data_IF_220399586592
#
_entry.id   IF_220399586592
#
_cell.length_a   1.000
_cell.length_b   1.000
_cell.length_c   1.000
_cell.angle_alpha   90.00
_cell.angle_beta   90.00
_cell.angle_gamma   90.00
#
_symmetry.space_group_name_H-M   'P 1'
#
loop_
_entity.id
_entity.type
_entity.pdbx_description
1 polymer ?
#
# COMPACT_ATOMS: atom_id res chain seq x y z
N UNK A 1 2.68 50.74 -14.44
CA UNK A 1 1.62 49.80 -15.26
C UNK A 1 2.57 48.36 -15.07
N UNK A 2 3.99 48.70 -14.77
CA UNK A 2 4.98 47.45 -14.48
C UNK A 2 5.35 46.93 -13.06
N UNK A 3 4.70 47.61 -12.08
CA UNK A 3 4.88 47.08 -10.59
C UNK A 3 3.39 46.08 -10.59
N UNK A 4 1.79 46.50 -11.14
CA UNK A 4 0.86 45.95 -11.40
C UNK A 4 1.47 44.73 -11.75
N UNK A 5 2.08 44.75 -12.91
CA UNK A 5 2.00 43.57 -13.73
C UNK A 5 2.88 42.35 -13.37
N UNK A 6 4.01 42.73 -12.50
CA UNK A 6 4.76 41.86 -11.62
C UNK A 6 3.93 41.38 -10.17
N UNK A 7 3.04 41.78 -9.65
CA UNK A 7 2.13 41.72 -8.43
C UNK A 7 0.91 40.67 -8.76
N UNK A 8 0.73 40.87 -10.40
CA UNK A 8 -0.52 40.00 -10.57
C UNK A 8 0.34 38.76 -11.05
N UNK A 9 1.15 38.42 -11.77
CA UNK A 9 2.12 37.59 -12.36
C UNK A 9 2.76 36.35 -11.08
N UNK A 10 3.09 37.16 -9.96
CA UNK A 10 3.37 36.80 -9.04
C UNK A 10 2.33 36.21 -7.69
N UNK A 11 1.14 36.49 -7.78
CA UNK A 11 -0.07 36.19 -7.43
C UNK A 11 -0.48 34.77 -7.98
N UNK A 12 -0.18 34.81 -9.02
CA UNK A 12 -0.69 33.88 -10.30
C UNK A 12 0.25 32.26 -9.90
N UNK A 13 1.24 32.66 -10.06
CA UNK A 13 2.77 31.71 -9.69
C UNK A 13 1.93 31.29 -8.35
N UNK A 14 1.65 31.89 -7.34
CA UNK A 14 1.10 31.03 -5.92
C UNK A 14 -0.07 30.32 -6.28
N UNK A 15 -1.02 30.73 -7.01
CA UNK A 15 -1.98 30.22 -6.92
C UNK A 15 -2.27 29.07 -7.76
N UNK A 16 -1.35 28.85 -8.83
CA UNK A 16 -1.11 28.01 -9.59
C UNK A 16 -0.52 26.73 -8.39
N UNK A 17 0.42 27.09 -7.69
CA UNK A 17 1.14 26.18 -6.49
C UNK A 17 -0.33 25.62 -5.81
N UNK A 18 -0.74 26.71 -5.17
CA UNK A 18 -2.35 26.27 -4.51
C UNK A 18 -3.02 25.24 -5.24
N UNK A 19 -3.46 25.91 -6.59
CA UNK A 19 -4.20 24.89 -7.14
C UNK A 19 -3.78 23.56 -7.14
N UNK A 20 -2.00 23.13 -7.59
CA UNK A 20 -1.96 21.55 -7.17
C UNK A 20 -1.67 21.35 -6.47
N UNK A 21 -1.92 22.14 -5.47
CA UNK A 21 -1.93 21.42 -3.66
C UNK A 21 -3.08 21.06 -3.40
N UNK A 22 -4.38 21.65 -4.81
CA UNK A 22 -6.01 21.15 -3.78
C UNK A 22 -6.49 22.52 -3.65
N UNK A 23 -5.97 23.36 -3.14
CA UNK A 23 -6.42 24.87 -2.93
C UNK A 23 -6.81 25.57 -3.81
N UNK A 24 -8.44 26.87 -3.15
CA UNK A 24 -8.59 27.68 -3.84
C UNK A 24 -8.09 28.45 -4.38
N UNK A 25 -7.78 28.29 -5.87
CA UNK A 25 -6.65 29.24 -6.81
C UNK A 25 -6.80 30.58 -6.25
N UNK A 26 -8.24 30.59 -6.33
CA UNK A 26 -8.62 32.39 -6.39
C UNK A 26 -8.42 33.19 -4.79
N UNK A 27 -8.85 32.19 -3.42
CA UNK A 27 -8.32 32.52 -2.04
C UNK A 27 -6.45 32.88 -2.13
N UNK A 28 -5.71 31.93 -2.91
CA UNK A 28 -4.13 32.41 -2.79
C UNK A 28 -3.40 33.19 -3.71
N UNK A 29 -4.63 33.50 -5.47
CA UNK A 29 -4.08 34.20 -5.73
C UNK A 29 -4.28 35.38 -5.02
N UNK A 30 -4.97 36.11 -4.43
CA UNK A 30 -5.41 37.30 -3.67
C UNK A 30 -4.63 37.04 -2.02
N UNK A 31 -4.84 36.06 -1.86
CA UNK A 31 -3.50 35.97 -0.81
C UNK A 31 -2.01 36.47 -0.79
N UNK A 32 -1.36 35.75 -1.94
CA UNK A 32 -0.14 36.03 -2.44
C UNK A 32 0.05 37.26 -3.46
N UNK A 33 -1.08 38.38 -3.35
CA UNK A 33 -1.32 39.75 -4.14
C UNK A 33 -1.12 40.56 -3.17
N UNK A 34 -1.75 40.07 -1.84
CA UNK A 34 -1.25 40.99 -0.69
C UNK A 34 -0.22 40.76 0.33
N UNK A 35 -0.06 39.85 0.42
CA UNK A 35 1.13 39.36 1.35
C UNK A 35 2.17 38.62 1.14
N UNK A 36 3.12 39.08 -0.24
CA UNK A 36 3.79 38.28 -1.13
C UNK A 36 4.95 37.62 -0.39
N UNK A 37 6.08 37.93 0.51
CA UNK A 37 6.76 36.72 0.77
C UNK A 37 6.41 35.97 1.43
N UNK A 38 5.22 36.16 2.74
CA UNK A 38 4.77 35.50 3.71
C UNK A 38 3.92 34.37 3.26
N UNK A 39 2.77 34.81 1.79
CA UNK A 39 2.52 33.84 1.17
C UNK A 39 3.41 32.39 0.90
N UNK A 40 4.23 32.44 0.18
CA UNK A 40 4.91 31.97 -0.80
C UNK A 40 5.54 30.97 0.46
N UNK A 41 5.94 31.34 1.53
CA UNK A 41 6.57 30.69 3.03
C UNK A 41 5.17 29.60 3.41
N UNK A 42 3.91 30.12 3.89
CA UNK A 42 2.67 29.64 3.76
C UNK A 42 2.55 28.77 3.18
N UNK A 43 2.51 28.94 1.39
CA UNK A 43 2.14 27.23 1.23
C UNK A 43 2.81 26.20 0.32
N UNK A 44 4.46 26.79 0.91
CA UNK A 44 5.35 25.68 1.17
C UNK A 44 5.23 25.16 1.93
N UNK A 45 4.98 25.57 3.25
CA UNK A 45 4.81 24.87 4.39
C UNK A 45 3.81 23.71 5.42
N UNK A 46 2.61 25.01 4.39
CA UNK A 46 0.90 24.19 4.68
C UNK A 46 0.67 22.31 3.47
N UNK A 47 0.67 21.66 4.58
CA UNK A 47 0.00 20.76 3.50
C UNK A 47 -1.21 21.05 3.22
N UNK A 48 -1.33 19.42 2.08
CA UNK A 48 -2.96 19.79 1.32
C UNK A 48 -4.21 19.52 2.39
N UNK A 49 -4.81 20.42 2.17
CA UNK A 49 -6.39 20.29 2.95
C UNK A 49 -6.97 18.86 2.78
N UNK A 50 -7.24 17.71 3.51
CA UNK A 50 -7.52 15.95 3.08
C UNK A 50 -8.25 15.57 4.07
N UNK A 51 -9.23 16.47 4.29
CA UNK A 51 -10.63 16.37 5.41
C UNK A 51 -12.22 15.76 4.58
N UNK A 52 -12.40 16.28 3.42
CA UNK A 52 -13.79 16.11 3.29
C UNK A 52 -13.64 15.16 1.53
N UNK A 53 -12.49 15.49 0.88
CA UNK A 53 -12.69 14.46 -0.10
C UNK A 53 -12.63 13.04 -0.07
N UNK A 54 -11.42 12.54 1.27
CA UNK A 54 -11.38 10.97 1.50
C UNK A 54 -12.22 10.45 2.15
N UNK A 55 -13.67 10.97 2.80
CA UNK A 55 -14.61 9.91 3.59
C UNK A 55 -15.30 9.23 2.21
N UNK A 56 -15.39 9.77 1.36
CA UNK A 56 -16.03 8.94 0.30
C UNK A 56 -15.10 7.76 -0.52
N UNK A 57 -13.80 7.84 -0.54
CA UNK A 57 -12.87 6.99 -1.20
C UNK A 57 -11.78 6.26 0.02
N UNK A 58 -12.42 5.91 1.32
CA UNK A 58 -11.23 5.58 1.86
C UNK A 58 -12.58 4.11 2.81
N UNK A 59 -14.22 4.72 1.99
CA UNK A 59 -15.15 3.56 2.46
C UNK A 59 -15.13 2.07 1.08
N UNK A 60 -13.83 2.23 0.37
CA UNK A 60 -13.52 1.16 -0.69
C UNK A 60 -11.86 0.35 -0.12
N UNK A 61 -11.08 0.62 0.95
CA UNK A 61 -10.66 0.83 1.25
C UNK A 61 -8.93 0.19 0.60
N UNK A 62 -9.24 0.22 -0.66
CA UNK A 62 -8.31 0.26 -2.01
C UNK A 62 -7.23 1.74 -1.76
N UNK A 63 -7.39 2.47 -0.90
CA UNK A 63 -6.52 3.62 -1.28
C UNK A 63 -5.90 4.20 0.73
N UNK A 64 -4.94 4.61 0.44
CA UNK A 64 -4.46 5.29 1.75
C UNK A 64 -4.14 6.61 1.23
N UNK A 65 -3.68 7.23 2.53
CA UNK A 65 -2.58 8.52 1.98
C UNK A 65 -1.32 8.36 2.32
N UNK A 66 -0.87 8.79 1.43
CA UNK A 66 1.05 8.78 1.19
C UNK A 66 1.45 10.16 2.71
N UNK A 67 2.52 9.42 3.94
CA UNK A 67 3.14 10.24 4.68
C UNK A 67 3.74 11.82 4.34
N UNK A 68 4.28 11.68 2.88
CA UNK A 68 4.68 12.71 2.45
C UNK A 68 4.23 14.02 2.06
N UNK A 69 3.10 13.31 1.06
CA UNK A 69 2.22 14.49 0.06
C UNK A 69 0.82 14.33 0.06
N UNK A 70 0.65 14.10 1.49
CA UNK A 70 -1.17 13.46 1.63
C UNK A 70 -1.37 13.30 0.43
N UNK A 71 -1.38 12.63 -0.41
CA UNK A 71 -2.05 12.53 -1.83
C UNK A 71 -2.13 10.73 -1.57
N UNK A 72 -3.41 10.70 -1.91
CA UNK A 72 -4.40 9.07 -2.07
C UNK A 72 -3.66 8.51 -3.23
N UNK A 73 -3.17 7.11 -2.51
CA UNK A 73 -2.04 6.35 -3.25
C UNK A 73 -3.02 5.23 -3.10
N UNK A 74 -2.68 4.18 -3.92
CA UNK A 74 -3.21 2.76 -3.98
C UNK A 74 -2.56 1.99 -2.63
N UNK A 75 -3.82 1.12 -1.80
CA UNK A 75 -3.47 0.71 -0.69
C UNK A 75 -1.38 -0.16 -0.58
N UNK A 76 -1.62 -0.91 -2.58
CA UNK A 76 -0.39 -1.92 -2.38
C UNK A 76 0.95 -0.91 -3.02
N UNK A 77 0.69 0.37 -3.26
CA UNK A 77 1.81 1.51 -3.74
C UNK A 77 2.95 1.11 -2.74
N UNK A 78 4.29 0.75 -3.10
CA UNK A 78 5.50 1.06 -2.35
C UNK A 78 6.47 2.28 -2.40
N UNK A 79 5.77 2.90 -3.79
CA UNK A 79 6.28 4.31 -4.20
C UNK A 79 5.27 5.12 -4.23
N UNK A 80 4.89 5.90 -3.95
CA UNK A 80 4.06 7.25 -4.47
C UNK A 80 4.35 7.99 -5.82
N UNK A 81 3.38 7.23 -6.60
CA UNK A 81 3.33 8.01 -7.87
C UNK A 81 3.39 9.94 -8.06
N UNK A 82 3.12 10.32 -7.00
CA UNK A 82 2.99 11.66 -7.19
C UNK A 82 4.55 12.28 -6.43
N UNK A 83 4.55 12.35 -5.29
CA UNK A 83 5.71 12.73 -4.98
C UNK A 83 7.14 11.81 -5.24
N UNK A 84 7.19 10.77 -5.79
CA UNK A 84 8.28 9.87 -5.70
C UNK A 84 9.30 9.10 -4.81
N UNK A 85 8.61 9.41 -3.33
CA UNK A 85 8.75 9.03 -2.07
C UNK A 85 8.65 7.37 -2.24
N UNK A 86 9.50 6.77 -1.49
CA UNK A 86 9.19 5.25 -0.78
C UNK A 86 8.24 5.48 0.31
N UNK A 87 7.16 4.86 0.58
CA UNK A 87 6.35 4.92 1.12
C UNK A 87 5.49 3.83 2.35
N UNK A 88 6.44 2.79 1.65
CA UNK A 88 6.75 1.33 2.40
C UNK A 88 5.44 0.69 2.51
N UNK A 89 5.55 -0.42 2.36
CA UNK A 89 3.97 -1.76 2.55
C UNK A 89 3.23 -0.89 3.63
N UNK A 90 2.04 -1.15 3.25
CA UNK A 90 0.96 -1.35 4.65
C UNK A 90 0.89 -2.66 5.43
N UNK A 91 1.46 -2.68 6.18
CA UNK A 91 1.07 -3.42 7.75
C UNK A 91 -0.32 -4.09 7.81
N UNK A 92 -1.59 -3.20 7.40
CA UNK A 92 -2.79 -4.15 7.19
C UNK A 92 -2.93 -4.30 5.57
N UNK A 93 -2.29 -3.86 4.90
CA UNK A 93 -2.48 -5.01 3.79
C UNK A 93 -1.89 -6.50 3.59
N UNK A 94 -2.47 -7.08 4.75
CA UNK A 94 -2.42 -8.69 4.20
C UNK A 94 -1.93 -8.75 2.87
N UNK A 95 -0.72 -9.66 2.19
CA UNK A 95 -0.16 -9.63 0.92
C UNK A 95 -1.68 -10.11 -0.19
N UNK A 96 -2.02 -9.57 -0.77
CA UNK A 96 -3.12 -9.75 -1.36
C UNK A 96 -2.90 -11.14 -2.59
N UNK A 97 -2.85 -11.95 -2.42
CA UNK A 97 -2.28 -13.69 -3.20
C UNK A 97 -0.94 -12.88 -3.69
N UNK A 98 -0.05 -13.82 -3.07
CA UNK A 98 1.26 -14.82 -3.71
C UNK A 98 0.36 -15.41 -4.56
N UNK A 99 0.38 -15.44 -6.54
CA UNK A 99 0.29 -16.37 -7.05
C UNK A 99 0.54 -17.86 -7.24
N UNK A 100 0.78 -17.87 -5.61
CA UNK A 100 1.13 -19.33 -5.72
C UNK A 100 -0.48 -19.95 -5.63
N UNK A 101 -0.41 -21.22 -6.28
CA UNK A 101 -1.48 -22.25 -5.94
C UNK A 101 -1.66 -22.49 -4.90
N UNK A 102 -2.17 -22.35 -3.80
CA UNK A 102 -2.89 -23.19 -2.31
C UNK A 102 -2.03 -24.26 -2.91
N UNK A 103 -0.81 -24.87 -2.02
CA UNK A 103 -0.66 -25.97 -1.74
C UNK A 103 -1.81 -27.10 -2.18
N UNK A 104 -1.69 -27.80 -2.94
CA UNK A 104 -2.80 -29.03 -3.25
C UNK A 104 -2.33 -30.15 -2.35
N UNK A 105 -2.35 -29.84 -0.94
CA UNK A 105 -2.74 -30.82 0.03
C UNK A 105 -3.91 -30.94 0.73
N UNK A 106 -4.45 -31.88 0.37
CA UNK A 106 -6.05 -32.32 0.23
C UNK A 106 -5.78 -33.70 1.09
N UNK A 107 -6.73 -33.94 2.39
CA UNK A 107 -6.47 -35.09 3.06
C UNK A 107 -6.83 -36.06 1.70
N UNK A 108 -5.53 -37.05 1.78
CA UNK A 108 -5.78 -37.72 0.91
C UNK A 108 -4.40 -37.69 -0.54
N UNK A 109 -3.84 -36.67 -0.13
CA UNK A 109 -2.97 -35.98 -1.32
C UNK A 109 -1.53 -36.97 -1.04
N UNK A 110 -0.89 -37.54 -1.60
CA UNK A 110 0.51 -38.44 -1.61
C UNK A 110 1.86 -37.58 -1.29
N UNK A 111 2.30 -37.18 -0.31
CA UNK A 111 3.37 -36.26 -0.33
C UNK A 111 4.91 -36.68 0.09
N UNK A 112 5.62 -36.52 -0.58
CA UNK A 112 6.94 -37.18 -0.36
C UNK A 112 8.05 -36.28 0.80
N UNK A 113 8.81 -37.06 1.33
CA UNK A 113 9.31 -35.91 1.99
C UNK A 113 11.26 -36.64 2.06
N UNK A 114 12.07 -35.43 2.08
CA UNK A 114 13.55 -36.38 1.50
C UNK A 114 13.85 -36.90 2.69
N UNK A 115 12.97 -36.70 3.71
CA UNK A 115 13.73 -37.58 5.38
C UNK A 115 12.84 -38.57 6.08
N UNK A 116 11.67 -38.67 5.45
CA UNK A 116 10.52 -40.20 6.18
C UNK A 116 10.31 -40.81 4.66
N UNK A 117 10.46 -40.37 3.03
CA UNK A 117 9.84 -40.87 2.03
C UNK A 117 8.19 -40.59 1.41
N UNK A 118 7.32 -41.37 0.98
CA UNK A 118 6.47 -41.53 0.59
C UNK A 118 5.12 -41.42 1.54
N UNK A 119 3.91 -40.69 1.98
CA UNK A 119 3.32 -40.85 2.59
C UNK A 119 1.76 -39.90 2.12
N UNK A 120 0.72 -40.46 3.18
CA UNK A 120 -0.51 -39.42 2.75
C UNK A 120 -1.35 -38.80 4.07
N UNK A 121 -1.75 -37.33 3.75
CA UNK A 121 -2.15 -36.30 4.39
C UNK A 121 -3.55 -37.19 4.92
N UNK A 122 -3.29 -37.75 6.38
CA UNK A 122 -4.64 -38.09 7.25
C UNK A 122 -5.29 -36.82 7.88
N UNK A 123 -5.05 -35.71 8.12
CA UNK A 123 -5.45 -34.48 8.98
C UNK A 123 -4.34 -33.09 8.62
N UNK A 124 -5.54 -32.26 8.56
CA UNK A 124 -5.07 -30.92 7.98
C UNK A 124 -5.53 -30.01 9.74
N UNK A 125 -4.68 -29.90 10.96
CA UNK A 125 -4.75 -29.35 11.34
C UNK A 125 -4.10 -27.55 11.48
N UNK A 126 -5.08 -26.60 12.35
CA UNK A 126 -4.76 -24.95 12.49
C UNK A 126 -2.94 -24.94 12.58
N UNK A 127 -1.99 -25.96 13.53
CA UNK A 127 -0.91 -26.07 13.81
C UNK A 127 0.25 -26.75 13.44
N UNK A 128 -0.75 -27.16 11.93
CA UNK A 128 0.35 -28.56 11.62
C UNK A 128 -0.95 -29.73 10.84
N UNK A 129 0.09 -30.28 9.46
CA UNK A 129 -0.62 -31.36 9.28
C UNK A 129 0.17 -33.15 9.69
N UNK A 130 -1.18 -33.96 9.90
CA UNK A 130 -0.66 -35.49 10.37
C UNK A 130 -0.16 -36.19 8.56
N UNK A 131 1.06 -36.61 8.52
CA UNK A 131 0.99 -37.24 7.34
C UNK A 131 1.31 -38.96 7.51
N UNK A 132 0.92 -39.76 7.23
CA UNK A 132 1.13 -40.93 7.44
C UNK A 132 2.00 -41.82 6.15
N UNK A 133 3.47 -41.72 6.48
CA UNK A 133 4.76 -42.34 6.17
C UNK A 133 4.39 -43.45 5.68
N UNK A 134 4.69 -44.56 4.76
CA UNK A 134 4.86 -45.59 4.65
C UNK A 134 5.82 -46.40 4.93
N UNK A 135 6.96 -45.72 5.41
CA UNK A 135 7.95 -46.69 6.01
C UNK A 135 8.22 -46.31 7.79
N UNK A 136 7.55 -44.86 8.23
CA UNK A 136 7.45 -44.46 9.38
C UNK A 136 6.56 -44.40 10.06
N UNK A 137 5.08 -44.12 9.72
CA UNK A 137 4.22 -44.68 10.59
C UNK A 137 3.47 -43.11 10.76
N UNK A 138 2.57 -42.42 11.64
CA UNK A 138 1.93 -41.12 11.43
C UNK A 138 2.85 -40.03 11.93
N UNK A 139 3.23 -38.71 10.96
CA UNK A 139 4.07 -38.51 12.12
C UNK A 139 3.50 -36.75 11.37
N UNK A 140 3.39 -35.65 12.71
CA UNK A 140 2.78 -34.45 12.64
C UNK A 140 4.15 -33.46 12.09
N UNK A 141 3.75 -32.80 11.12
CA UNK A 141 4.30 -31.69 10.86
C UNK A 141 3.74 -30.48 10.70
N UNK A 142 4.61 -29.42 11.48
CA UNK A 142 4.11 -28.08 11.74
C UNK A 142 4.08 -27.37 9.73
N UNK A 143 3.20 -26.66 10.38
CA UNK A 143 2.82 -25.44 8.55
C UNK A 143 3.95 -25.04 8.57
N UNK A 144 4.75 -25.04 7.50
CA UNK A 144 6.13 -24.27 6.82
C UNK A 144 7.07 -25.18 7.00
N UNK A 145 6.96 -26.61 7.59
CA UNK A 145 7.84 -27.91 7.72
C UNK A 145 8.29 -27.74 5.55
N UNK A 146 9.57 -27.72 5.55
CA UNK A 146 10.47 -27.31 3.98
C UNK A 146 10.29 -28.31 3.66
N UNK A 147 10.08 -28.63 2.28
CA UNK A 147 9.88 -29.76 1.16
C UNK A 147 9.04 -30.94 1.22
N UNK A 148 7.87 -30.86 1.07
CA UNK A 148 6.94 -31.92 0.67
C UNK A 148 6.48 -31.80 -0.67
N UNK A 149 7.45 -32.09 -1.17
CA UNK A 149 6.89 -32.68 -3.10
C UNK A 149 5.14 -33.13 -2.91
N UNK A 150 4.33 -32.91 -3.58
CA UNK A 150 3.50 -33.21 -3.87
C UNK A 150 3.51 -34.11 -5.53
N UNK A 151 3.53 -35.46 -5.28
CA UNK A 151 3.49 -36.80 -6.09
C UNK A 151 1.44 -36.77 -6.81
N UNK A 152 1.70 -36.21 -7.80
CA UNK A 152 0.31 -35.74 -8.85
C UNK A 152 -0.40 -37.04 -9.22
#
# INVERSE_FOLDING_TARGET
>A
MELLLIWLVMGAIVAMIASSKGRSAGAWFFYGVLVWPIALVHILLTPRPTAVADERVMATGDHRRCPYCAELVRKEAIVCRHCGRDIGPNEGAAPARVDDPPLPLQVGSRVSSQRFGAGTVREIAPLGITVEFDKAGPQMLPRGALRLIVEG
#
